data_IF_230681475132
#
_entry.id   IF_230681475132
#
_cell.length_a   1.000
_cell.length_b   1.000
_cell.length_c   1.000
_cell.angle_alpha   90.00
_cell.angle_beta   90.00
_cell.angle_gamma   90.00
#
_symmetry.space_group_name_H-M   'P 1'
#
loop_
_entity.id
_entity.type
_entity.pdbx_description
1 polymer ?
#
# COMPACT_ATOMS: atom_id res chain seq x y z
N UNK A 1 6.82 -48.56 -52.51
CA UNK A 1 5.61 -47.79 -53.82
C UNK A 1 5.54 -46.07 -53.46
N UNK A 2 6.46 -45.37 -54.06
CA UNK A 2 5.86 -43.73 -54.36
C UNK A 2 5.11 -43.11 -53.28
N UNK A 3 6.48 -41.95 -53.19
CA UNK A 3 5.78 -40.87 -52.52
C UNK A 3 4.94 -39.72 -53.59
N UNK A 4 4.07 -39.13 -52.83
CA UNK A 4 3.57 -37.61 -53.47
C UNK A 4 4.07 -36.92 -52.93
N UNK A 5 4.36 -35.92 -53.37
CA UNK A 5 5.04 -34.14 -53.60
C UNK A 5 4.06 -33.40 -54.11
N UNK A 6 4.26 -32.61 -53.10
CA UNK A 6 3.77 -30.91 -53.47
C UNK A 6 4.99 -29.91 -53.24
N UNK A 7 5.72 -29.47 -54.32
CA UNK A 7 6.53 -28.57 -54.30
C UNK A 7 6.48 -27.13 -53.81
N UNK A 8 7.63 -26.42 -53.55
CA UNK A 8 7.58 -25.34 -53.41
C UNK A 8 9.50 -24.93 -53.33
N UNK A 9 10.27 -25.56 -54.87
CA UNK A 9 10.96 -24.24 -55.29
C UNK A 9 12.20 -23.51 -54.60
N UNK A 10 13.21 -23.91 -54.45
CA UNK A 10 14.10 -23.18 -54.19
C UNK A 10 15.28 -23.12 -55.42
N UNK A 11 15.28 -22.27 -55.87
CA UNK A 11 16.33 -21.56 -56.95
C UNK A 11 17.91 -21.61 -56.52
N UNK A 12 18.84 -22.73 -56.71
CA UNK A 12 19.88 -22.37 -56.46
C UNK A 12 20.53 -20.98 -56.43
N UNK A 13 21.38 -21.09 -55.15
CA UNK A 13 22.88 -20.14 -55.45
C UNK A 13 23.77 -20.72 -55.11
N UNK A 14 24.56 -20.73 -56.18
CA UNK A 14 25.97 -21.03 -56.24
C UNK A 14 26.82 -20.17 -54.82
N UNK A 15 26.95 -21.69 -54.44
CA UNK A 15 28.44 -21.40 -53.01
C UNK A 15 29.38 -20.19 -53.67
N UNK A 16 29.58 -18.97 -53.07
CA UNK A 16 30.91 -18.40 -53.02
C UNK A 16 31.97 -18.33 -52.56
N UNK A 17 32.75 -18.82 -52.30
CA UNK A 17 33.89 -19.06 -51.12
C UNK A 17 33.88 -17.83 -50.72
N UNK A 18 33.51 -17.47 -49.67
CA UNK A 18 34.36 -15.90 -49.03
C UNK A 18 34.95 -16.26 -47.85
N UNK A 19 35.94 -15.39 -48.37
CA UNK A 19 37.17 -16.16 -47.14
C UNK A 19 37.22 -15.30 -46.07
N UNK A 20 38.00 -15.73 -45.22
CA UNK A 20 37.85 -15.33 -43.68
C UNK A 20 38.13 -14.04 -43.84
N UNK A 21 38.10 -13.07 -43.12
CA UNK A 21 38.35 -11.79 -42.32
C UNK A 21 36.98 -11.13 -42.24
N UNK A 22 36.37 -11.52 -40.79
CA UNK A 22 35.61 -9.96 -40.56
C UNK A 22 34.77 -11.14 -38.80
N UNK A 23 35.56 -11.74 -37.78
CA UNK A 23 35.43 -12.92 -37.05
C UNK A 23 35.60 -12.63 -35.80
N UNK A 24 35.72 -11.20 -35.21
CA UNK A 24 35.90 -10.64 -33.75
C UNK A 24 34.66 -9.46 -33.11
N UNK A 25 34.68 -8.85 -33.93
CA UNK A 25 33.34 -7.95 -33.40
C UNK A 25 32.32 -8.18 -33.30
N UNK A 26 31.89 -9.04 -34.16
CA UNK A 26 30.23 -9.50 -34.15
C UNK A 26 30.07 -10.26 -33.03
N UNK A 27 30.63 -11.59 -33.04
CA UNK A 27 30.61 -12.02 -32.44
C UNK A 27 30.88 -11.81 -30.39
N UNK A 28 31.98 -11.03 -30.32
CA UNK A 28 31.82 -9.85 -29.13
C UNK A 28 30.84 -9.43 -28.75
N UNK A 29 30.36 -8.50 -29.94
CA UNK A 29 28.70 -7.73 -29.80
C UNK A 29 27.44 -8.68 -29.29
N UNK A 30 27.12 -9.57 -29.90
CA UNK A 30 26.12 -10.76 -29.30
C UNK A 30 26.53 -11.29 -27.94
N UNK A 31 27.99 -11.80 -27.51
CA UNK A 31 27.91 -12.20 -26.24
C UNK A 31 27.79 -10.94 -25.16
N UNK A 32 28.58 -9.79 -25.65
CA UNK A 32 27.86 -8.99 -24.79
C UNK A 32 26.06 -8.15 -24.29
N UNK A 33 25.66 -8.63 -25.47
CA UNK A 33 24.07 -8.58 -25.47
C UNK A 33 23.39 -9.25 -24.50
N UNK A 34 24.16 -10.79 -24.89
CA UNK A 34 23.48 -11.96 -23.48
C UNK A 34 24.03 -11.63 -22.75
N UNK A 35 25.24 -11.13 -22.00
CA UNK A 35 25.65 -10.88 -20.54
C UNK A 35 24.43 -9.78 -20.49
N UNK A 36 24.42 -8.56 -21.18
CA UNK A 36 23.86 -6.96 -20.32
C UNK A 36 22.37 -8.07 -20.29
N UNK A 37 21.34 -8.88 -21.16
CA UNK A 37 20.30 -9.04 -20.95
C UNK A 37 20.25 -9.54 -19.04
N UNK A 38 21.18 -10.44 -18.70
CA UNK A 38 21.29 -11.32 -17.49
C UNK A 38 21.37 -10.73 -16.46
N UNK A 39 21.85 -9.09 -16.53
CA UNK A 39 22.24 -8.04 -15.25
C UNK A 39 20.45 -7.20 -15.11
N UNK A 40 19.66 -7.42 -15.92
CA UNK A 40 18.42 -6.28 -15.71
C UNK A 40 18.04 -7.12 -14.37
N UNK A 41 17.89 -7.08 -13.61
CA UNK A 41 16.87 -7.51 -12.41
C UNK A 41 16.01 -6.59 -12.18
N UNK A 42 14.47 -6.74 -12.54
CA UNK A 42 13.46 -6.03 -12.43
C UNK A 42 12.92 -5.73 -10.75
N UNK A 43 13.32 -4.91 -10.68
CA UNK A 43 13.15 -4.58 -9.08
C UNK A 43 11.89 -3.70 -9.16
N UNK A 44 10.68 -5.14 -8.34
CA UNK A 44 9.63 -4.72 -8.18
C UNK A 44 9.72 -3.79 -6.69
N UNK A 45 8.30 -2.98 -6.78
CA UNK A 45 8.31 -2.15 -5.70
C UNK A 45 8.26 -2.98 -4.78
N UNK A 46 8.97 -3.06 -3.54
CA UNK A 46 8.83 -3.51 -2.06
C UNK A 46 8.06 -2.92 -0.92
N UNK A 47 7.74 -1.80 -1.22
CA UNK A 47 6.82 -0.77 -0.41
C UNK A 47 6.28 0.16 -0.66
N UNK A 48 5.44 0.04 -0.16
CA UNK A 48 4.23 1.61 -0.43
C UNK A 48 4.73 2.40 0.79
N UNK A 49 4.47 3.67 0.47
CA UNK A 49 4.32 4.69 1.42
C UNK A 49 3.16 6.00 1.08
N UNK A 50 2.58 6.55 1.97
CA UNK A 50 1.94 7.71 1.58
C UNK A 50 1.76 8.24 2.71
N UNK A 51 2.15 10.13 3.02
CA UNK A 51 2.12 11.11 4.13
C UNK A 51 0.53 11.55 4.10
N UNK A 52 -0.36 11.47 3.29
CA UNK A 52 -1.68 12.31 2.49
C UNK A 52 -2.67 11.36 2.82
N UNK A 53 -2.47 10.40 3.34
CA UNK A 53 -4.09 9.66 3.85
C UNK A 53 -5.10 10.39 4.60
N UNK A 54 -6.01 10.00 4.31
CA UNK A 54 -7.42 10.30 4.84
C UNK A 54 -8.12 9.27 6.01
N UNK A 55 -8.14 9.88 6.90
CA UNK A 55 -8.86 9.40 8.36
C UNK A 55 -9.71 9.86 8.70
N UNK A 56 -10.47 9.38 9.17
CA UNK A 56 -12.14 9.93 9.68
C UNK A 56 -12.37 9.15 10.86
N UNK A 57 -12.89 9.99 11.93
CA UNK A 57 -13.33 9.62 13.29
C UNK A 57 -14.55 10.54 13.79
N UNK A 58 -15.13 9.58 14.53
CA UNK A 58 -16.68 9.84 14.98
C UNK A 58 -16.91 9.72 16.25
N UNK A 59 -17.60 10.51 16.88
CA UNK A 59 -17.91 9.99 18.59
C UNK A 59 -18.58 10.68 18.68
N UNK A 60 -19.25 11.12 20.13
CA UNK A 60 -20.21 11.87 20.79
C UNK A 60 -19.30 12.95 21.83
N UNK A 61 -19.86 14.21 21.98
CA UNK A 61 -19.25 14.71 22.91
C UNK A 61 -20.17 15.72 23.53
N UNK A 62 -20.74 14.99 25.03
CA UNK A 62 -21.53 16.06 25.08
C UNK A 62 -23.20 15.50 25.54
N UNK A 63 -23.29 14.16 25.02
CA UNK A 63 -23.70 13.43 23.61
C UNK A 63 -24.02 14.03 22.72
N UNK A 64 -24.01 14.89 21.65
CA UNK A 64 -23.24 15.54 20.41
C UNK A 64 -22.40 14.38 19.58
N UNK A 65 -23.18 14.18 18.40
CA UNK A 65 -22.46 13.83 17.38
C UNK A 65 -21.21 14.77 16.87
N UNK A 66 -19.97 14.24 17.03
CA UNK A 66 -18.81 15.18 16.73
C UNK A 66 -17.77 14.39 15.50
N UNK A 67 -17.70 14.93 14.63
CA UNK A 67 -16.85 14.17 13.19
C UNK A 67 -15.23 14.67 13.32
N UNK A 68 -14.25 14.20 13.10
CA UNK A 68 -13.40 14.60 12.96
C UNK A 68 -12.65 14.22 11.48
N UNK A 69 -11.71 14.84 11.11
CA UNK A 69 -11.15 14.03 10.09
C UNK A 69 -9.64 14.95 9.96
N UNK A 70 -8.71 14.11 9.53
CA UNK A 70 -7.14 14.16 8.73
C UNK A 70 -7.28 13.81 7.68
N UNK A 71 -6.07 14.34 6.41
CA UNK A 71 -5.48 14.29 5.12
C UNK A 71 -4.13 13.76 6.02
N UNK A 72 -3.32 13.74 6.65
CA UNK A 72 -2.16 13.60 7.38
C UNK A 72 -1.86 12.47 7.87
N UNK A 73 -2.69 11.40 7.39
CA UNK A 73 -1.90 9.96 7.77
C UNK A 73 -1.51 9.35 6.85
N UNK A 74 0.16 9.12 8.15
CA UNK A 74 1.49 8.52 6.79
C UNK A 74 0.63 7.41 7.02
N UNK A 75 1.04 6.34 6.10
CA UNK A 75 0.87 5.05 5.58
C UNK A 75 1.85 4.28 4.81
N UNK A 76 2.74 3.40 6.19
CA UNK A 76 3.74 2.51 5.38
C UNK A 76 3.49 1.13 5.06
N UNK A 77 3.28 0.11 3.95
CA UNK A 77 3.09 -1.22 3.80
C UNK A 77 4.62 -1.76 3.76
N UNK A 78 4.42 -2.73 4.06
CA UNK A 78 5.62 -3.56 3.51
C UNK A 78 5.31 -4.97 2.94
N UNK A 79 5.70 -5.28 1.75
CA UNK A 79 4.82 -6.07 0.71
C UNK A 79 5.58 -7.16 1.28
N UNK A 80 6.77 -7.67 1.70
CA UNK A 80 7.33 -8.71 1.94
C UNK A 80 6.69 -9.24 3.07
N UNK A 81 6.90 -8.67 3.88
CA UNK A 81 6.16 -8.83 5.35
C UNK A 81 4.69 -8.61 5.65
N UNK A 82 4.38 -7.79 4.52
CA UNK A 82 2.95 -7.55 4.63
C UNK A 82 2.20 -6.71 5.89
N UNK A 83 3.48 -6.02 6.47
CA UNK A 83 3.33 -5.23 8.00
C UNK A 83 2.65 -4.20 7.51
N UNK A 84 1.72 -3.72 7.99
CA UNK A 84 1.41 -1.60 7.69
C UNK A 84 1.70 -1.18 8.68
N UNK A 85 2.41 -0.21 8.78
CA UNK A 85 2.65 1.00 10.02
C UNK A 85 1.79 2.02 9.62
N UNK A 86 1.21 2.86 10.53
CA UNK A 86 0.31 4.36 10.22
C UNK A 86 1.15 4.87 11.54
N UNK A 87 0.96 6.34 11.16
CA UNK A 87 1.63 7.69 11.80
C UNK A 87 0.22 8.70 11.96
N UNK A 88 -0.31 8.80 12.64
CA UNK A 88 -1.21 10.74 12.61
C UNK A 88 -0.70 11.17 13.78
N UNK A 89 -0.30 12.60 13.56
CA UNK A 89 -0.64 13.56 15.08
C UNK A 89 -2.20 14.20 15.03
N UNK A 90 -2.69 13.69 15.82
CA UNK A 90 -4.24 13.97 16.18
C UNK A 90 -4.40 15.63 16.36
N UNK A 91 -3.13 16.33 16.19
CA UNK A 91 -2.97 17.98 15.78
C UNK A 91 -3.69 18.13 14.72
N UNK A 92 -3.67 17.52 13.42
CA UNK A 92 -3.57 17.70 12.38
C UNK A 92 -5.36 17.36 12.08
N UNK A 93 -6.19 17.37 13.11
CA UNK A 93 -7.52 16.42 12.94
C UNK A 93 -8.03 18.23 12.69
N UNK A 94 -9.12 18.37 12.36
CA UNK A 94 -10.01 19.15 12.15
C UNK A 94 -11.73 18.46 12.29
N UNK A 95 -12.18 18.93 13.17
CA UNK A 95 -13.96 19.33 13.48
C UNK A 95 -14.64 20.03 13.24
N UNK A 96 -15.87 20.17 13.06
CA UNK A 96 -16.54 21.18 13.14
C UNK A 96 -16.86 21.74 14.40
N UNK A 97 -16.42 21.39 15.50
CA UNK A 97 -16.31 22.26 16.97
C UNK A 97 -15.03 23.46 17.28
N UNK A 98 -14.66 24.19 17.03
CA UNK A 98 -13.31 25.30 17.03
C UNK A 98 -12.81 24.61 18.40
N UNK A 99 -13.76 24.79 19.78
CA UNK A 99 -12.78 24.14 21.16
C UNK A 99 -11.68 23.23 20.58
N UNK A 100 -12.37 22.20 20.24
CA UNK A 100 -11.78 20.82 20.41
C UNK A 100 -10.47 21.22 18.94
N UNK A 101 -10.43 22.10 18.25
CA UNK A 101 -9.26 22.05 18.07
C UNK A 101 -8.51 23.01 18.25
N UNK A 102 -8.64 23.71 18.86
CA UNK A 102 -8.23 24.74 19.47
C UNK A 102 -7.09 23.84 20.99
N UNK A 103 -7.96 22.77 21.53
CA UNK A 103 -7.70 22.14 22.40
C UNK A 103 -6.55 21.02 22.29
N UNK A 104 -6.47 20.46 20.54
CA UNK A 104 -5.66 19.42 20.36
C UNK A 104 -4.04 20.72 19.45
N UNK A 105 -4.91 21.77 18.93
CA UNK A 105 -3.48 22.59 18.44
C UNK A 105 -2.57 22.97 19.69
N UNK A 106 -3.09 22.96 20.99
CA UNK A 106 -2.68 24.20 21.77
C UNK A 106 -1.47 23.54 22.88
N UNK A 107 -1.44 22.16 22.52
CA UNK A 107 -0.74 20.84 23.73
C UNK A 107 1.09 21.72 23.10
N UNK A 108 1.76 21.55 23.82
CA UNK A 108 2.90 21.53 23.34
C UNK A 108 3.52 20.52 23.01
N UNK A 109 3.66 19.32 23.49
CA UNK A 109 3.63 18.22 22.67
C UNK A 109 2.64 17.32 21.46
N UNK A 110 3.85 17.16 20.34
CA UNK A 110 3.56 15.83 19.33
C UNK A 110 1.61 15.06 20.18
N UNK A 111 0.81 15.58 19.29
CA UNK A 111 -0.07 14.09 19.95
C UNK A 111 0.08 13.03 19.03
N UNK A 112 1.45 12.43 18.68
CA UNK A 112 1.68 11.20 17.78
C UNK A 112 0.66 10.06 18.56
N UNK A 113 0.10 9.62 17.42
CA UNK A 113 -0.90 8.18 17.29
C UNK A 113 0.31 7.51 16.36
N UNK A 114 0.55 6.30 16.65
CA UNK A 114 1.15 5.18 15.99
C UNK A 114 0.26 3.71 15.70
N UNK A 115 0.88 2.96 14.76
CA UNK A 115 -0.21 2.07 14.85
C UNK A 115 0.84 0.87 13.89
N UNK A 116 0.43 -0.50 14.10
CA UNK A 116 1.18 -1.44 13.50
C UNK A 116 0.20 -2.61 13.26
N UNK A 117 0.30 -3.18 11.84
CA UNK A 117 -0.38 -4.32 12.28
C UNK A 117 -0.04 -5.35 10.66
N UNK A 118 -0.32 -6.76 11.12
CA UNK A 118 -0.01 -7.30 9.50
C UNK A 118 -1.30 -7.93 8.63
N UNK A 119 -1.14 -7.75 7.84
CA UNK A 119 -2.37 -8.46 6.63
C UNK A 119 -2.24 -9.80 6.85
N UNK A 120 -3.29 -10.49 7.47
CA UNK A 120 -3.53 -12.00 7.60
C UNK A 120 -3.68 -12.64 6.04
N UNK A 121 -3.39 -12.13 5.03
CA UNK A 121 -3.72 -12.94 3.80
C UNK A 121 -2.47 -13.60 3.05
N UNK A 122 -3.16 -14.84 2.17
CA UNK A 122 -2.18 -15.50 1.69
C UNK A 122 -1.39 -15.03 0.47
N UNK A 123 -1.97 -14.56 -0.69
CA UNK A 123 -1.12 -13.43 -1.63
C UNK A 123 -1.58 -12.45 -2.12
N UNK A 124 -2.11 -11.17 -1.82
CA UNK A 124 -2.88 -9.92 -2.22
C UNK A 124 -1.99 -9.06 -3.44
N UNK A 125 -0.47 -9.38 -3.48
CA UNK A 125 -0.05 -9.10 -4.13
C UNK A 125 0.41 -9.32 -5.53
N UNK A 126 0.29 -10.63 -5.70
CA UNK A 126 1.11 -11.23 -7.01
C UNK A 126 -0.29 -11.48 -8.10
N UNK A 127 -1.30 -11.58 -7.52
CA UNK A 127 -2.45 -11.59 -8.44
C UNK A 127 -3.69 -11.01 -8.39
N UNK A 128 -4.31 -10.86 -9.56
CA UNK A 128 -5.75 -10.36 -9.18
C UNK A 128 -6.78 -11.19 -8.19
N UNK A 129 -7.47 -10.30 -7.85
CA UNK A 129 -8.58 -11.45 -6.34
C UNK A 129 -9.50 -10.55 -6.59
N UNK A 130 -10.34 -10.93 -6.05
CA UNK A 130 -11.75 -10.34 -5.35
C UNK A 130 -11.73 -9.77 -4.15
N UNK A 131 -12.11 -8.35 -3.61
CA UNK A 131 -12.11 -7.84 -2.67
C UNK A 131 -11.73 -8.98 -1.02
N UNK A 132 -10.59 -8.55 -0.67
CA UNK A 132 -10.28 -9.79 0.64
C UNK A 132 -10.87 -9.08 2.04
N UNK A 133 -11.73 -9.20 2.58
CA UNK A 133 -12.09 -8.72 4.20
C UNK A 133 -11.62 -9.79 5.01
N UNK A 134 -10.72 -8.93 6.30
CA UNK A 134 -10.11 -9.67 7.25
C UNK A 134 -10.52 -8.97 8.78
N UNK A 135 -10.15 -9.64 9.44
CA UNK A 135 -9.55 -9.06 10.78
C UNK A 135 -8.44 -8.50 10.80
N UNK A 136 -8.32 -7.31 11.42
CA UNK A 136 -7.00 -7.20 11.53
C UNK A 136 -6.77 -6.74 12.71
N UNK A 137 -5.87 -7.09 13.33
CA UNK A 137 -5.80 -6.83 14.76
C UNK A 137 -4.31 -5.81 14.92
N UNK A 138 -4.68 -4.70 15.09
CA UNK A 138 -3.91 -2.85 15.31
C UNK A 138 -3.12 -2.96 16.39
N UNK A 139 -1.90 -2.98 16.67
CA UNK A 139 -1.49 -2.68 17.97
C UNK A 139 -1.03 -0.87 17.72
N UNK A 140 -1.95 -0.36 18.50
CA UNK A 140 -1.70 1.43 18.31
C UNK A 140 -0.81 1.55 19.92
N UNK A 141 -0.01 2.60 19.67
CA UNK A 141 0.76 3.13 20.81
C UNK A 141 0.30 4.98 20.51
N UNK A 142 0.06 5.40 21.70
CA UNK A 142 -0.44 6.89 21.92
C UNK A 142 0.12 7.44 23.41
N UNK A 143 1.11 8.15 23.65
CA UNK A 143 1.84 8.90 24.54
C UNK A 143 2.21 7.92 25.45
N UNK A 144 3.17 6.92 24.90
CA UNK A 144 3.62 5.45 25.51
C UNK A 144 2.82 4.71 25.94
N UNK A 145 1.36 4.57 25.50
CA UNK A 145 0.69 3.54 26.10
C UNK A 145 0.32 2.87 24.71
N UNK A 146 0.37 1.19 25.12
CA UNK A 146 0.03 0.76 24.19
C UNK A 146 -1.46 -0.20 24.41
N UNK A 147 -1.81 -0.39 23.31
CA UNK A 147 -3.16 -1.50 23.21
C UNK A 147 -3.49 -1.95 21.86
N UNK A 148 -4.25 -2.91 21.57
CA UNK A 148 -5.02 -3.80 20.76
C UNK A 148 -6.52 -3.21 20.51
N UNK A 149 -6.45 -3.22 19.13
CA UNK A 149 -7.77 -2.61 18.42
C UNK A 149 -8.00 -3.36 17.18
N UNK A 150 -9.54 -4.01 17.18
CA UNK A 150 -9.22 -5.22 16.38
C UNK A 150 -10.27 -4.07 15.20
N UNK A 151 -10.04 -3.99 13.70
CA UNK A 151 -10.89 -3.49 12.30
C UNK A 151 -10.96 -4.25 11.68
N UNK A 152 -12.03 -3.90 11.03
CA UNK A 152 -12.60 -4.74 10.00
C UNK A 152 -12.00 -3.93 8.93
N UNK A 153 -11.34 -4.80 7.76
CA UNK A 153 -10.50 -4.30 6.94
C UNK A 153 -10.56 -5.07 5.21
N UNK A 154 -10.35 -4.17 4.12
CA UNK A 154 -10.69 -4.71 3.23
C UNK A 154 -9.85 -4.43 2.04
N UNK A 155 -8.65 -5.00 1.39
CA UNK A 155 -8.56 -5.24 0.30
C UNK A 155 -9.29 -5.02 -1.30
N UNK A 156 -8.91 -4.32 -2.48
CA UNK A 156 -9.89 -4.24 -3.50
C UNK A 156 -8.79 -3.80 -4.40
N UNK A 157 -8.96 -4.32 -5.45
CA UNK A 157 -8.10 -3.82 -6.88
C UNK A 157 -9.06 -2.61 -7.31
N UNK A 158 -8.68 -1.41 -7.69
CA UNK A 158 -8.76 -0.57 -8.64
C UNK A 158 -8.22 -0.66 -9.82
N UNK A 159 -8.96 -0.86 -10.78
CA UNK A 159 -8.51 -0.83 -12.34
C UNK A 159 -8.40 0.07 -13.04
N UNK A 160 -7.06 1.00 -13.73
CA UNK A 160 -6.97 1.85 -14.41
C UNK A 160 -6.41 1.42 -15.54
N UNK A 161 -7.48 1.05 -16.37
CA UNK A 161 -7.06 0.30 -17.96
C UNK A 161 -6.05 -0.84 -18.24
N UNK A 162 -4.92 -1.11 -18.30
CA UNK A 162 -3.71 -1.44 -18.50
C UNK A 162 -3.00 -1.51 -16.46
N UNK A 163 -3.22 -0.93 -16.21
CA UNK A 163 -2.53 -0.63 -14.96
C UNK A 163 -3.34 -1.26 -14.11
N UNK A 164 -3.22 -2.05 -12.10
CA UNK A 164 -3.96 -1.58 -10.77
C UNK A 164 -3.19 -1.39 -10.21
N UNK A 165 -4.43 -0.89 -9.22
CA UNK A 165 -3.79 -0.15 -7.55
C UNK A 165 -4.79 -1.07 -7.16
N UNK A 166 -4.00 -1.11 -5.53
CA UNK A 166 -4.58 -1.91 -4.09
C UNK A 166 -5.52 -0.77 -3.21
N UNK A 167 -6.52 -0.81 -2.63
CA UNK A 167 -7.12 -0.07 -2.01
C UNK A 167 -7.12 -1.12 -0.73
N UNK A 168 -6.73 -0.11 0.61
CA UNK A 168 -7.17 -0.84 1.73
C UNK A 168 -7.99 0.04 2.49
N UNK A 169 -8.91 -0.23 3.30
CA UNK A 169 -9.88 0.23 3.81
C UNK A 169 -10.10 -0.61 4.94
N UNK A 170 -9.98 0.42 6.42
CA UNK A 170 -10.03 0.01 7.66
C UNK A 170 -11.67 0.76 8.42
N UNK A 171 -12.45 0.14 9.05
CA UNK A 171 -13.13 0.41 9.95
C UNK A 171 -13.28 0.01 11.27
N UNK A 172 -13.08 0.59 12.54
CA UNK A 172 -13.18 0.05 13.80
C UNK A 172 -13.57 0.96 14.81
N UNK A 173 -13.59 0.46 15.76
CA UNK A 173 -13.64 1.21 17.12
C UNK A 173 -12.36 1.18 18.17
N UNK A 174 -12.54 2.31 19.05
CA UNK A 174 -11.28 2.96 19.53
C UNK A 174 -11.76 2.70 21.39
N UNK A 175 -11.78 2.47 22.32
CA UNK A 175 -11.87 3.14 23.31
C UNK A 175 -11.36 3.58 23.84
N UNK A 176 -12.02 4.97 24.46
CA UNK A 176 -11.35 6.42 25.10
C UNK A 176 -10.19 5.76 26.48
N UNK A 177 -11.00 4.78 27.03
CA UNK A 177 -10.33 4.41 28.63
C UNK A 177 -8.63 4.46 28.31
N UNK A 178 -8.18 3.32 26.69
CA UNK A 178 -7.35 3.00 26.40
C UNK A 178 -6.43 3.74 26.05
N UNK A 179 -6.73 5.36 25.49
CA UNK A 179 -6.63 6.31 25.34
C UNK A 179 -6.01 7.45 25.87
N UNK A 180 -6.60 7.79 27.07
CA UNK A 180 -6.55 8.70 27.42
C UNK A 180 -7.09 9.95 27.14
N UNK A 181 -8.04 9.97 25.58
CA UNK A 181 -8.28 11.03 25.22
C UNK A 181 -9.64 11.75 25.88
N UNK A 182 -10.21 11.22 27.23
CA UNK A 182 -11.07 11.98 28.24
C UNK A 182 -10.56 12.79 28.93
N UNK A 183 -8.94 13.04 29.51
CA UNK A 183 -8.29 14.22 30.09
C UNK A 183 -8.16 15.52 28.91
N UNK A 184 -8.18 15.14 27.98
CA UNK A 184 -7.86 16.35 26.69
C UNK A 184 -9.53 16.88 26.81
N UNK A 185 -10.33 16.12 26.26
CA UNK A 185 -11.40 16.47 25.64
C UNK A 185 -12.92 15.97 26.67
N UNK A 186 -13.24 16.78 27.43
CA UNK A 186 -14.20 16.66 28.76
C UNK A 186 -15.58 16.04 27.72
N UNK A 187 -16.41 15.63 28.38
CA UNK A 187 -17.23 14.83 27.62
C UNK A 187 -17.65 13.77 26.87
N UNK A 188 -16.58 13.36 25.97
CA UNK A 188 -16.08 12.69 24.94
C UNK A 188 -16.21 11.11 25.46
N UNK A 189 -17.45 10.32 24.18
CA UNK A 189 -18.33 9.05 24.65
C UNK A 189 -16.85 8.39 24.87
N UNK A 190 -17.53 6.80 25.25
CA UNK A 190 -16.71 5.80 25.37
C UNK A 190 -15.74 5.14 24.37
N UNK A 191 -16.44 5.33 23.03
CA UNK A 191 -15.81 4.68 21.94
C UNK A 191 -16.02 6.03 21.13
N UNK A 192 -14.78 5.81 20.27
CA UNK A 192 -14.60 6.43 19.20
C UNK A 192 -14.66 5.63 17.61
N UNK A 193 -15.61 6.27 16.51
CA UNK A 193 -15.41 5.26 15.64
C UNK A 193 -13.97 5.27 14.53
N UNK A 194 -13.41 5.04 14.32
CA UNK A 194 -12.44 5.26 13.15
C UNK A 194 -12.52 4.34 11.82
N UNK A 195 -12.53 5.32 10.54
CA UNK A 195 -12.81 4.77 9.11
C UNK A 195 -11.48 5.34 8.88
N UNK A 196 -10.89 4.57 7.71
CA UNK A 196 -9.80 4.97 6.76
C UNK A 196 -9.86 4.56 5.50
N UNK A 197 -9.33 4.87 4.31
CA UNK A 197 -9.43 4.30 3.10
C UNK A 197 -8.25 4.87 2.48
N UNK A 198 -7.05 4.07 2.12
CA UNK A 198 -5.61 4.51 1.46
C UNK A 198 -5.57 3.68 -0.04
N UNK A 199 -4.95 3.76 -0.95
CA UNK A 199 -4.64 3.70 -2.23
C UNK A 199 -2.88 2.90 -1.74
N UNK A 200 -2.72 1.71 -1.63
CA UNK A 200 -1.45 1.45 -1.23
C UNK A 200 -0.26 0.34 -2.17
N UNK A 201 -1.03 0.32 -3.21
CA UNK A 201 -0.46 -0.35 -4.28
C UNK A 201 -0.88 0.07 -5.83
N UNK A 202 0.72 0.15 -6.68
CA UNK A 202 0.47 0.41 -7.91
C UNK A 202 1.15 -0.95 -8.51
N UNK A 203 0.42 -1.42 -9.47
CA UNK A 203 1.65 -2.84 -10.18
C UNK A 203 1.17 -1.44 -11.54
N UNK A 204 2.10 -1.17 -12.21
CA UNK A 204 2.43 -0.77 -13.72
C UNK A 204 3.00 -1.80 -14.54
#
# INVERSE_FOLDING_TARGET
MFFGIIDVNFKSFKCKKYSNKTNSMKTKLFTLIIVLITFCEVTAQKTFKTEEGHIKMMTLVNNKPIKAESHKLALYLDYDSKIVNGVLDLKTLSTDVSKINTILQEQEDPLMLRFTGTIPSHDFLSKRHDPINFDWLVTVTYQGKFYKSQFKATITHIEHGAAMSCLISARGQVLVSDTGLDSLIEGIDKTIEVQFAQLVLKLE
#
